data_IF_662818909527
#
_entry.id   IF_662818909527
#
_cell.length_a   1.000
_cell.length_b   1.000
_cell.length_c   1.000
_cell.angle_alpha   90.00
_cell.angle_beta   90.00
_cell.angle_gamma   90.00
#
_symmetry.space_group_name_H-M   'P 1'
#
loop_
_entity.id
_entity.type
_entity.pdbx_description
1 polymer ?
#
# COMPACT_ATOMS: atom_id res chain seq x y z
N UNK A 1 -59.22 0.02 -5.26
CA UNK A 1 -58.59 -1.43 -3.91
C UNK A 1 -57.15 -1.34 -4.02
N UNK A 2 -56.00 -1.13 -3.31
CA UNK A 2 -54.73 -1.05 -3.33
C UNK A 2 -54.16 -3.03 -4.31
N UNK A 3 -53.76 -3.16 -4.88
CA UNK A 3 -52.90 -4.51 -4.66
C UNK A 3 -52.48 -4.96 -3.67
N UNK A 4 -52.57 -6.04 -2.99
CA UNK A 4 -51.82 -7.02 -2.07
C UNK A 4 -50.72 -7.20 -2.98
N UNK A 5 -49.39 -6.67 -2.52
CA UNK A 5 -48.56 -7.28 -2.78
C UNK A 5 -47.80 -8.73 -1.72
N UNK A 6 -48.19 -10.25 -2.34
CA UNK A 6 -48.07 -11.29 -1.82
C UNK A 6 -46.25 -11.07 -1.58
N UNK A 7 -46.49 -11.98 -0.42
CA UNK A 7 -44.72 -12.04 0.27
C UNK A 7 -43.89 -12.62 -0.74
N UNK A 8 -44.74 -13.82 -1.56
CA UNK A 8 -43.96 -14.38 -2.38
C UNK A 8 -43.21 -13.39 -3.33
N UNK A 9 -43.96 -12.65 -3.98
CA UNK A 9 -43.56 -11.61 -5.01
C UNK A 9 -42.43 -10.60 -4.68
N UNK A 10 -41.98 -10.55 -3.56
CA UNK A 10 -41.20 -10.05 -2.32
C UNK A 10 -39.63 -10.89 -2.25
N UNK A 11 -39.90 -11.90 -2.42
CA UNK A 11 -38.64 -13.07 -1.92
C UNK A 11 -38.71 -13.34 -3.81
N UNK A 12 -39.36 -13.59 -4.38
CA UNK A 12 -38.75 -13.51 -5.71
C UNK A 12 -38.08 -12.14 -6.63
N UNK A 13 -38.22 -11.15 -5.81
CA UNK A 13 -37.83 -9.47 -6.20
C UNK A 13 -36.38 -10.04 -5.61
N UNK A 14 -36.52 -10.43 -4.41
CA UNK A 14 -35.04 -10.50 -3.57
C UNK A 14 -34.27 -11.43 -4.57
N UNK A 15 -34.47 -12.42 -4.92
CA UNK A 15 -33.82 -13.39 -5.21
C UNK A 15 -33.21 -13.05 -5.96
N UNK A 16 -33.75 -12.60 -7.35
CA UNK A 16 -33.65 -12.26 -8.59
C UNK A 16 -32.56 -11.27 -8.44
N UNK A 17 -32.68 -9.98 -7.33
CA UNK A 17 -32.13 -8.81 -7.10
C UNK A 17 -30.52 -9.46 -6.64
N UNK A 18 -30.63 -10.39 -5.46
CA UNK A 18 -29.16 -11.11 -5.17
C UNK A 18 -28.67 -11.87 -6.55
N UNK A 19 -29.26 -12.51 -7.48
CA UNK A 19 -28.57 -13.15 -7.96
C UNK A 19 -28.36 -12.27 -9.66
N UNK A 20 -28.40 -11.43 -9.71
CA UNK A 20 -28.34 -10.39 -10.69
C UNK A 20 -27.03 -9.65 -9.54
N UNK A 21 -27.17 -8.95 -8.80
CA UNK A 21 -25.92 -8.56 -7.69
C UNK A 21 -24.52 -9.38 -7.85
N UNK A 22 -24.75 -10.57 -7.41
CA UNK A 22 -23.64 -11.57 -7.53
C UNK A 22 -23.14 -11.88 -9.15
N UNK A 23 -24.32 -11.52 -10.45
CA UNK A 23 -23.91 -11.88 -11.72
C UNK A 23 -22.83 -10.48 -12.23
N UNK A 24 -22.92 -9.31 -11.48
CA UNK A 24 -22.52 -8.32 -11.67
C UNK A 24 -20.89 -8.00 -10.68
N UNK A 25 -21.03 -8.60 -10.09
CA UNK A 25 -19.66 -9.07 -8.88
C UNK A 25 -18.77 -10.23 -9.62
N UNK A 26 -19.34 -10.77 -10.04
CA UNK A 26 -18.69 -12.10 -10.17
C UNK A 26 -17.97 -12.23 -12.03
N UNK A 27 -18.77 -10.75 -12.45
CA UNK A 27 -18.18 -10.47 -14.09
C UNK A 27 -16.77 -9.01 -14.23
N UNK A 28 -16.49 -8.65 -13.03
CA UNK A 28 -15.86 -6.86 -13.32
C UNK A 28 -14.09 -7.66 -12.51
N UNK A 29 -13.50 -7.33 -13.10
CA UNK A 29 -12.06 -7.49 -13.08
C UNK A 29 -11.42 -6.05 -12.93
N UNK A 30 -11.35 -5.65 -11.69
CA UNK A 30 -10.75 -4.61 -11.03
C UNK A 30 -9.49 -3.97 -10.80
N UNK A 31 -8.31 -3.79 -11.87
CA UNK A 31 -7.28 -3.51 -12.00
C UNK A 31 -7.03 -2.22 -11.03
N UNK A 32 -7.82 -1.11 -10.84
CA UNK A 32 -7.72 0.30 -10.35
C UNK A 32 -7.14 0.41 -9.32
N UNK A 33 -7.21 -0.82 -7.80
CA UNK A 33 -5.94 -0.82 -7.19
C UNK A 33 -6.55 -2.20 -6.33
N UNK A 34 -5.14 -2.42 -5.65
CA UNK A 34 -4.96 -3.49 -4.37
C UNK A 34 -5.86 -2.82 -3.36
N UNK A 35 -6.20 -1.81 -3.56
CA UNK A 35 -7.10 -1.14 -1.73
C UNK A 35 -8.55 -2.16 -2.16
N UNK A 36 -8.98 -2.31 -3.08
CA UNK A 36 -10.55 -2.88 -3.47
C UNK A 36 -10.06 -4.54 -3.09
N UNK A 37 -9.05 -4.99 -2.70
CA UNK A 37 -8.95 -6.43 -1.93
C UNK A 37 -10.12 -6.39 -0.65
N UNK A 38 -10.70 -8.16 -1.26
CA UNK A 38 -11.78 -8.23 -0.36
C UNK A 38 -10.98 -9.29 0.52
N UNK A 39 -11.20 -9.94 1.88
CA UNK A 39 -11.31 -10.41 2.52
C UNK A 39 -11.44 -12.26 2.32
N UNK A 40 -10.67 -12.38 2.43
CA UNK A 40 -10.79 -14.23 2.18
C UNK A 40 -11.81 -14.92 2.69
N UNK A 41 -13.02 -16.12 2.33
CA UNK A 41 -13.71 -16.82 3.50
C UNK A 41 -12.73 -17.10 4.25
N UNK A 42 -11.71 -17.74 4.43
CA UNK A 42 -11.22 -18.26 5.35
C UNK A 42 -10.38 -16.98 6.53
N UNK A 43 -9.90 -16.03 5.92
CA UNK A 43 -9.67 -14.93 6.56
C UNK A 43 -10.95 -14.49 7.11
N UNK A 44 -12.16 -14.25 6.97
CA UNK A 44 -13.41 -13.78 7.65
C UNK A 44 -13.93 -14.54 8.51
N UNK A 45 -13.68 -16.25 8.53
CA UNK A 45 -13.62 -17.13 9.49
C UNK A 45 -12.73 -17.12 10.65
N UNK A 46 -11.05 -16.66 10.21
CA UNK A 46 -9.91 -15.96 11.56
C UNK A 46 -10.70 -14.95 12.42
N UNK A 47 -11.02 -13.41 11.50
CA UNK A 47 -11.31 -12.59 12.15
C UNK A 47 -12.86 -13.11 13.07
N UNK A 48 -13.97 -14.01 13.01
CA UNK A 48 -15.11 -14.38 13.60
C UNK A 48 -14.71 -15.18 14.93
N UNK A 49 -13.67 -16.00 14.68
CA UNK A 49 -13.06 -16.85 15.99
C UNK A 49 -12.06 -15.85 16.79
N UNK A 50 -11.60 -15.16 16.17
CA UNK A 50 -10.60 -14.28 17.12
C UNK A 50 -11.04 -13.84 18.55
N UNK A 51 -10.10 -14.11 19.86
CA UNK A 51 -10.27 -13.45 20.82
C UNK A 51 -10.10 -12.54 21.00
N UNK A 52 -10.62 -11.46 21.74
CA UNK A 52 -10.64 -10.32 21.94
C UNK A 52 -10.56 -9.68 23.29
N UNK A 53 -10.32 -8.29 23.46
CA UNK A 53 -10.12 -7.61 24.86
C UNK A 53 -9.66 -6.03 24.53
N UNK A 54 -9.71 -5.04 25.23
CA UNK A 54 -9.61 -3.95 24.51
C UNK A 54 -7.89 -3.32 24.61
N UNK A 55 -8.12 -3.22 23.13
CA UNK A 55 -6.53 -2.46 23.02
C UNK A 55 -6.14 -1.73 23.29
N UNK A 56 -6.12 -0.62 23.77
CA UNK A 56 -5.90 0.75 24.50
C UNK A 56 -5.36 0.13 25.59
N UNK A 57 -6.14 -0.73 26.69
CA UNK A 57 -5.39 -1.52 28.12
C UNK A 57 -4.42 -2.21 27.87
N UNK A 58 -4.49 -2.74 26.36
CA UNK A 58 -3.31 -4.13 26.14
C UNK A 58 -4.11 -5.51 26.30
N UNK A 59 -5.35 -5.37 26.01
CA UNK A 59 -5.88 -6.77 26.97
C UNK A 59 -6.92 -7.53 25.83
N UNK A 60 -6.05 -6.91 24.28
CA UNK A 60 -6.93 -7.56 23.39
C UNK A 60 -5.67 -8.40 22.60
N UNK A 61 -5.68 -9.73 23.21
CA UNK A 61 -4.68 -11.27 22.99
C UNK A 61 -4.29 -11.09 21.61
N UNK A 62 -5.25 -10.74 20.66
CA UNK A 62 -4.87 -10.70 18.93
C UNK A 62 -4.29 -9.82 18.72
N UNK A 63 -4.71 -8.57 18.84
CA UNK A 63 -3.76 -7.85 18.59
C UNK A 63 -2.56 -7.21 19.22
N UNK A 64 -2.33 -8.12 20.59
CA UNK A 64 -1.03 -7.99 20.91
C UNK A 64 0.17 -9.60 20.51
N UNK A 65 -0.82 -10.26 19.49
CA UNK A 65 0.01 -11.20 19.25
C UNK A 65 0.40 -10.69 17.24
N UNK A 66 -0.61 -10.08 16.61
CA UNK A 66 -0.09 -9.44 15.62
C UNK A 66 1.21 -8.53 15.19
N UNK A 67 0.60 -7.31 16.80
CA UNK A 67 2.23 -6.53 17.02
C UNK A 67 3.24 -7.24 16.91
N UNK A 68 3.29 -8.58 17.99
CA UNK A 68 4.71 -9.82 18.19
C UNK A 68 4.63 -10.46 17.12
N UNK A 69 3.93 -10.98 16.27
CA UNK A 69 4.63 -11.40 15.15
C UNK A 69 5.09 -10.55 13.97
N UNK A 70 4.72 -9.05 13.90
CA UNK A 70 5.03 -8.28 13.14
C UNK A 70 6.79 -7.58 13.34
N UNK A 71 6.77 -7.34 14.77
CA UNK A 71 7.84 -7.23 15.37
C UNK A 71 9.12 -8.17 14.70
N UNK A 72 9.04 -9.31 15.30
CA UNK A 72 10.05 -10.49 15.13
C UNK A 72 10.23 -10.93 13.30
N UNK A 73 8.83 -11.04 12.96
CA UNK A 73 8.80 -11.02 11.48
C UNK A 73 10.45 -9.74 10.92
N UNK A 74 10.48 -8.80 11.69
CA UNK A 74 11.59 -7.82 11.06
C UNK A 74 12.88 -7.58 12.08
N UNK A 75 12.87 -8.97 12.78
CA UNK A 75 13.61 -9.03 14.23
C UNK A 75 14.10 -7.69 14.92
N UNK A 76 12.57 -6.67 14.97
CA UNK A 76 13.32 -5.20 15.64
C UNK A 76 12.36 -5.87 17.20
N UNK A 77 12.46 -4.35 17.76
CA UNK A 77 11.64 -4.72 19.33
C UNK A 77 10.20 -4.55 19.76
N UNK A 78 9.50 -3.54 18.99
CA UNK A 78 8.14 -4.22 19.12
C UNK A 78 7.22 -3.12 18.05
N UNK A 79 6.30 -3.34 17.60
CA UNK A 79 5.10 -3.02 16.81
C UNK A 79 3.64 -2.46 17.40
N UNK A 80 2.67 -1.64 16.44
CA UNK A 80 1.86 -1.31 17.07
C UNK A 80 0.90 -1.27 15.75
N UNK A 81 -0.22 -2.02 15.98
CA UNK A 81 -1.25 -2.17 15.12
C UNK A 81 -2.28 -0.67 15.17
N UNK A 82 -2.56 -0.33 13.57
CA UNK A 82 -3.35 0.93 13.52
C UNK A 82 -3.84 0.61 12.32
N UNK A 83 -4.98 1.88 11.90
CA UNK A 83 -6.45 1.95 11.22
C UNK A 83 -5.64 2.14 9.58
N UNK A 84 -5.20 2.34 9.35
CA UNK A 84 -4.06 2.64 8.04
C UNK A 84 -2.86 2.88 7.81
N UNK A 85 -2.09 2.91 6.70
CA UNK A 85 -0.90 2.89 6.57
C UNK A 85 -1.04 4.80 6.31
N UNK A 86 -1.60 5.36 6.13
CA UNK A 86 -1.28 6.68 6.46
C UNK A 86 -1.38 7.31 7.85
N UNK A 87 -2.08 6.45 9.04
CA UNK A 87 -1.90 6.97 10.53
C UNK A 87 -0.48 6.82 10.83
N UNK A 88 0.15 5.33 10.44
CA UNK A 88 1.56 4.66 10.56
C UNK A 88 2.34 5.54 10.31
N UNK A 89 2.53 6.33 9.14
CA UNK A 89 3.40 6.79 8.14
C UNK A 89 3.48 8.54 9.26
N UNK A 90 2.46 9.23 9.41
CA UNK A 90 2.45 10.50 10.28
C UNK A 90 2.56 10.16 11.94
N UNK A 91 2.50 9.19 12.28
CA UNK A 91 2.71 8.58 13.75
C UNK A 91 4.28 8.63 13.55
N UNK A 92 5.06 7.87 12.69
CA UNK A 92 6.18 7.50 12.69
C UNK A 92 6.77 9.31 12.50
N UNK A 93 6.83 10.08 10.99
CA UNK A 93 7.28 11.02 11.00
C UNK A 93 7.27 11.81 12.41
N UNK A 94 6.35 12.18 12.83
CA UNK A 94 5.74 13.38 14.51
C UNK A 94 6.89 12.30 15.35
N UNK A 95 6.93 10.65 15.57
CA UNK A 95 7.93 10.41 16.84
C UNK A 95 9.45 10.87 15.93
N UNK A 96 9.82 10.62 15.11
CA UNK A 96 11.18 11.21 14.57
C UNK A 96 11.00 12.39 14.37
N UNK A 97 10.52 13.80 14.36
CA UNK A 97 10.64 14.85 14.18
C UNK A 97 10.25 15.99 15.21
N UNK A 98 10.33 17.31 15.29
CA UNK A 98 9.34 18.23 15.94
C UNK A 98 9.47 19.09 14.90
N UNK A 99 8.81 20.25 15.22
CA UNK A 99 7.53 21.49 14.45
C UNK A 99 9.01 22.15 14.33
N UNK A 100 9.06 22.35 12.84
CA UNK A 100 10.18 23.49 12.82
C UNK A 100 11.25 22.74 11.75
N UNK A 101 11.28 21.47 11.65
CA UNK A 101 12.20 20.40 11.42
C UNK A 101 11.77 19.86 9.79
N UNK A 102 12.47 19.59 8.92
CA UNK A 102 12.49 18.90 7.48
C UNK A 102 12.43 17.25 7.78
N UNK A 103 11.43 17.22 6.94
CA UNK A 103 11.34 15.64 6.57
C UNK A 103 12.11 15.42 4.64
N UNK A 104 12.83 14.97 4.42
CA UNK A 104 13.25 14.54 2.99
C UNK A 104 12.85 13.21 2.42
N UNK A 105 12.07 13.29 1.59
CA UNK A 105 11.69 12.09 0.76
C UNK A 105 11.21 12.24 -0.92
N UNK A 106 10.86 11.46 -1.50
CA UNK A 106 10.85 11.51 -3.15
C UNK A 106 9.85 12.50 -3.35
N UNK A 107 9.73 12.85 -4.61
CA UNK A 107 8.65 14.24 -5.04
C UNK A 107 6.95 13.48 -4.84
N UNK A 108 6.84 12.34 -5.35
CA UNK A 108 5.90 11.67 -5.66
C UNK A 108 5.13 10.68 -4.61
N UNK A 109 6.42 10.23 -3.41
CA UNK A 109 5.90 9.29 -1.95
C UNK A 109 4.58 9.67 -1.47
N UNK A 110 4.02 9.00 -1.59
CA UNK A 110 3.15 8.80 -0.40
C UNK A 110 2.31 9.57 0.64
N UNK A 111 3.73 9.86 1.83
CA UNK A 111 3.54 10.85 2.63
C UNK A 111 3.73 11.68 2.71
N UNK A 112 4.14 12.29 1.25
CA UNK A 112 4.37 13.98 0.43
C UNK A 112 2.72 14.02 0.15
N UNK A 113 2.41 13.96 -1.21
CA UNK A 113 1.50 13.86 -2.04
C UNK A 113 -0.28 13.31 -1.39
N UNK A 114 -0.53 12.56 -1.14
CA UNK A 114 -1.58 11.47 -0.52
C UNK A 114 -2.11 11.33 0.87
N UNK A 115 -1.20 12.04 1.54
CA UNK A 115 -1.72 12.16 2.97
C UNK A 115 -2.06 13.42 3.54
N UNK A 116 -2.73 14.11 2.57
CA UNK A 116 -3.83 15.14 2.96
C UNK A 116 -2.84 16.33 3.85
N UNK A 117 -1.74 16.57 3.06
CA UNK A 117 -0.67 17.82 3.81
C UNK A 117 -0.14 16.87 5.17
N UNK A 118 -0.35 15.78 5.84
CA UNK A 118 0.02 15.59 6.99
C UNK A 118 0.92 15.70 7.85
N UNK A 119 2.04 15.68 6.67
CA UNK A 119 3.71 15.98 7.68
C UNK A 119 3.93 17.37 7.94
N UNK A 120 2.95 18.06 7.54
CA UNK A 120 2.51 19.96 7.75
C UNK A 120 1.44 19.82 8.98
N UNK A 121 0.18 18.90 8.94
CA UNK A 121 -0.76 19.28 9.67
C UNK A 121 0.17 18.72 11.15
N UNK A 122 0.47 17.39 11.49
CA UNK A 122 0.62 16.10 12.51
C UNK A 122 2.01 16.63 13.29
N UNK A 123 2.92 17.15 12.24
CA UNK A 123 4.37 16.91 12.69
C UNK A 123 4.83 18.94 12.58
N UNK A 124 4.25 19.57 11.80
CA UNK A 124 5.14 20.52 11.96
C UNK A 124 5.70 21.27 10.91
N UNK A 125 6.10 19.91 10.02
CA UNK A 125 7.48 19.57 9.71
C UNK A 125 7.00 20.28 7.92
N UNK A 126 8.50 20.90 7.71
CA UNK A 126 8.39 21.17 6.12
C UNK A 126 9.24 19.86 5.63
N UNK A 127 9.05 19.76 4.06
CA UNK A 127 9.24 18.64 3.40
C UNK A 127 9.90 19.14 2.54
N UNK A 128 11.24 18.44 1.93
CA UNK A 128 12.13 18.72 1.06
C UNK A 128 12.45 17.31 0.12
N UNK A 129 11.35 17.68 -1.46
CA UNK A 129 11.30 16.25 -2.53
C UNK A 129 12.68 16.29 -3.33
N UNK A 130 12.85 15.58 -3.00
CA UNK A 130 13.52 14.87 -4.40
C UNK A 130 13.11 14.22 -5.85
N UNK A 131 13.67 14.91 -6.63
CA UNK A 131 13.35 14.01 -8.16
C UNK A 131 14.14 13.11 -8.43
N UNK A 132 13.64 12.29 -7.84
CA UNK A 132 14.02 10.43 -8.34
C UNK A 132 13.48 10.03 -9.00
N UNK A 133 14.62 8.87 -9.41
CA UNK A 133 13.94 7.84 -10.32
C UNK A 133 13.16 6.86 -10.08
N UNK A 134 11.77 6.99 -10.85
CA UNK A 134 10.47 5.69 -10.70
C UNK A 134 10.23 6.09 -8.91
N UNK A 135 9.94 6.90 -8.36
CA UNK A 135 10.08 6.99 -6.82
C UNK A 135 11.03 6.40 -5.95
N UNK A 136 12.30 6.43 -6.35
CA UNK A 136 13.53 6.01 -5.79
C UNK A 136 14.74 7.42 -5.66
N UNK A 137 15.03 7.79 -4.49
CA UNK A 137 16.36 8.53 -4.06
C UNK A 137 17.33 7.46 -4.07
N UNK A 138 18.91 8.27 -4.26
CA UNK A 138 20.17 7.98 -4.09
C UNK A 138 20.62 8.66 -2.65
N UNK A 139 21.72 8.27 -2.56
CA UNK A 139 22.72 8.60 -1.37
C UNK A 139 23.32 10.32 -2.09
N UNK A 140 23.59 10.15 -2.77
CA UNK A 140 24.06 11.35 -3.37
C UNK A 140 23.04 12.63 -3.59
N UNK A 141 22.16 12.20 -3.77
CA UNK A 141 20.54 13.25 -3.82
C UNK A 141 20.44 13.43 -2.44
N UNK A 142 20.73 12.09 -1.70
CA UNK A 142 19.77 12.80 -0.09
C UNK A 142 21.26 13.98 0.68
N UNK A 143 22.11 13.08 0.37
CA UNK A 143 23.46 14.39 0.88
C UNK A 143 23.01 15.71 0.60
N UNK A 144 22.82 15.79 -0.93
CA UNK A 144 23.30 17.35 -1.57
C UNK A 144 21.73 17.93 -0.50
N UNK A 145 20.87 17.16 -0.25
CA UNK A 145 19.56 17.51 0.22
C UNK A 145 19.55 18.27 1.63
N UNK A 146 20.29 17.83 2.42
CA UNK A 146 20.76 17.58 3.82
C UNK A 146 21.25 19.51 4.20
N UNK A 147 20.12 19.89 5.33
CA UNK A 147 20.58 21.57 5.59
C UNK A 147 22.01 21.49 6.42
N UNK A 148 22.68 22.52 5.81
CA UNK A 148 23.77 22.66 7.01
C UNK A 148 23.30 23.76 8.17
N UNK A 149 24.27 23.29 9.24
CA UNK A 149 23.95 24.22 10.49
C UNK A 149 23.75 25.93 9.99
N UNK A 150 22.50 26.12 9.85
CA UNK A 150 22.24 27.51 9.71
C UNK A 150 21.17 28.01 9.77
N UNK A 151 21.35 29.38 11.01
CA UNK A 151 20.09 29.65 11.59
C UNK A 151 18.70 29.87 10.33
N UNK A 152 18.89 30.31 9.23
CA UNK A 152 18.07 30.48 8.29
C UNK A 152 17.02 29.18 7.59
N UNK A 153 17.76 27.99 7.74
CA UNK A 153 17.15 26.79 7.37
C UNK A 153 16.80 25.77 8.34
N UNK A 154 15.54 24.83 8.34
CA UNK A 154 15.16 24.05 8.65
C UNK A 154 15.91 22.70 9.18
N UNK A 155 16.39 22.50 10.26
CA UNK A 155 17.48 21.15 10.37
C UNK A 155 16.55 19.98 10.17
N UNK A 156 17.34 19.33 8.17
CA UNK A 156 16.94 17.77 8.36
C UNK A 156 17.25 16.89 9.49
N UNK A 157 16.15 16.12 9.42
CA UNK A 157 16.04 14.69 10.58
C UNK A 157 15.23 13.56 10.27
N UNK A 158 14.71 13.81 9.00
CA UNK A 158 14.12 12.65 9.06
C UNK A 158 14.73 12.49 7.28
N UNK A 159 14.62 11.40 6.70
CA UNK A 159 14.73 10.18 5.38
C UNK A 159 13.52 9.32 5.36
N UNK A 160 12.36 9.45 4.35
CA UNK A 160 11.13 8.71 4.63
C UNK A 160 11.66 8.19 2.38
N UNK A 161 11.78 6.78 2.43
CA UNK A 161 11.65 6.00 2.02
C UNK A 161 10.21 5.45 1.42
N UNK A 162 10.08 4.83 0.16
CA UNK A 162 8.89 3.93 -0.04
C UNK A 162 9.14 2.85 -0.96
N UNK A 163 8.97 2.36 -0.48
CA UNK A 163 9.01 0.38 -1.28
C UNK A 163 7.92 -0.68 -0.99
N UNK A 164 7.43 -1.22 -2.35
CA UNK A 164 7.35 -0.66 -3.89
C UNK A 164 6.76 0.83 -4.13
N UNK A 165 7.34 2.00 -4.65
CA UNK A 165 7.32 2.85 -5.67
C UNK A 165 5.67 2.83 -5.81
N UNK A 166 4.60 3.38 -5.26
CA UNK A 166 3.55 3.62 -5.92
C UNK A 166 3.66 4.08 -6.98
N UNK A 167 3.64 5.31 -7.59
CA UNK A 167 3.86 6.54 -8.59
C UNK A 167 5.16 5.82 -9.36
N UNK A 168 6.12 5.48 -9.22
CA UNK A 168 7.28 4.10 -9.99
C UNK A 168 6.74 3.24 -10.24
N UNK A 169 5.57 3.00 -10.64
CA UNK A 169 4.75 1.85 -11.20
C UNK A 169 5.30 0.27 -10.82
N UNK A 170 5.53 0.53 -9.29
CA UNK A 170 5.78 -0.56 -8.17
C UNK A 170 6.83 -0.73 -8.19
N UNK A 171 7.68 0.16 -8.64
CA UNK A 171 9.68 -0.26 -8.41
C UNK A 171 10.25 -0.48 -7.35
N UNK A 172 11.22 -1.11 -6.94
CA UNK A 172 11.59 -2.50 -6.23
C UNK A 172 13.57 -0.97 -6.08
N UNK A 173 13.86 -0.76 -4.56
CA UNK A 173 15.21 -0.51 -4.54
C UNK A 173 15.67 -1.44 -4.41
N UNK A 174 17.37 -1.60 -4.99
CA UNK A 174 18.15 -2.17 -4.57
C UNK A 174 18.72 -2.26 -3.46
N UNK A 175 18.70 -3.43 -2.24
CA UNK A 175 19.00 -3.16 -0.96
C UNK A 175 20.05 -2.63 -0.60
N UNK A 176 21.36 -2.47 -1.75
CA UNK A 176 22.38 -1.50 -0.93
C UNK A 176 22.22 -0.37 -1.59
N UNK A 177 21.63 0.19 -1.81
CA UNK A 177 21.14 1.85 -2.53
C UNK A 177 20.34 2.33 -1.62
N UNK A 178 19.69 1.15 -0.57
CA UNK A 178 19.05 1.75 0.51
C UNK A 178 20.09 1.61 1.73
N UNK A 179 20.93 0.74 1.78
CA UNK A 179 22.27 0.55 3.04
C UNK A 179 23.08 1.75 3.05
N UNK A 180 23.50 2.45 1.13
CA UNK A 180 24.26 3.54 1.28
C UNK A 180 23.28 4.85 1.36
N UNK A 181 22.13 4.93 1.47
CA UNK A 181 21.50 6.28 2.22
C UNK A 181 21.12 6.15 3.95
N UNK A 182 21.21 4.35 4.59
CA UNK A 182 21.10 4.95 5.68
C UNK A 182 23.02 5.17 6.58
N UNK A 183 23.52 4.88 5.76
CA UNK A 183 25.35 5.53 6.10
C UNK A 183 25.36 6.60 5.57
N UNK A 184 24.71 7.46 4.79
CA UNK A 184 24.28 8.84 4.64
C UNK A 184 23.70 9.37 5.92
N UNK A 185 22.51 8.88 6.46
CA UNK A 185 21.68 9.06 7.67
C UNK A 185 22.61 8.66 8.83
N UNK A 186 23.17 7.83 8.94
CA UNK A 186 24.04 7.66 10.26
C UNK A 186 24.92 8.93 10.14
N UNK A 187 25.63 9.15 9.56
CA UNK A 187 26.65 10.36 9.52
C UNK A 187 25.89 11.47 9.43
N UNK A 188 24.97 11.67 9.26
CA UNK A 188 24.27 13.03 9.75
C UNK A 188 23.44 12.92 10.42
N UNK A 189 23.30 12.20 11.54
CA UNK A 189 22.35 12.28 12.67
C UNK A 189 20.61 12.31 12.35
N UNK A 190 20.52 11.24 10.89
CA UNK A 190 19.08 11.47 10.23
C UNK A 190 18.54 10.54 10.97
N UNK A 191 16.84 10.40 10.83
CA UNK A 191 16.44 9.01 10.80
C UNK A 191 15.94 8.34 9.63
N UNK A 192 16.05 7.22 9.38
CA UNK A 192 15.27 6.71 8.33
C UNK A 192 13.58 5.69 8.21
N UNK A 193 13.05 5.94 8.01
CA UNK A 193 11.84 5.43 7.98
C UNK A 193 11.05 5.21 6.21
N UNK A 194 10.62 4.06 6.52
CA UNK A 194 9.86 3.29 5.63
C UNK A 194 8.68 3.28 5.51
N UNK A 195 8.14 3.74 4.32
CA UNK A 195 6.72 3.36 4.31
C UNK A 195 7.19 2.63 3.54
N UNK A 196 6.48 0.93 3.91
CA UNK A 196 6.54 -0.21 3.22
C UNK A 196 5.09 -0.48 3.20
N UNK A 197 4.49 0.35 2.77
CA UNK A 197 3.29 0.19 2.07
C UNK A 197 2.84 -1.22 1.01
N UNK A 198 3.94 -1.45 0.26
CA UNK A 198 3.70 -2.90 -0.68
C UNK A 198 5.16 -3.57 -0.28
N UNK A 199 5.93 -3.03 0.64
CA UNK A 199 7.10 -3.88 0.69
C UNK A 199 7.10 -5.39 0.84
N UNK A 200 5.89 -6.10 0.95
CA UNK A 200 5.72 -7.78 0.46
C UNK A 200 6.26 -7.83 -0.96
N UNK A 201 5.36 -6.91 -1.75
CA UNK A 201 5.99 -7.14 -2.94
C UNK A 201 7.43 -7.09 -3.42
N UNK A 202 8.39 -6.23 -2.72
CA UNK A 202 9.29 -6.13 -3.04
C UNK A 202 10.22 -6.91 -2.34
N UNK A 203 9.98 -8.07 -1.71
CA UNK A 203 10.63 -8.43 -0.95
C UNK A 203 10.72 -9.90 -1.66
N UNK A 204 8.95 -10.28 -2.29
CA UNK A 204 8.93 -11.38 -2.72
C UNK A 204 9.75 -11.10 -4.00
N UNK A 205 9.86 -9.93 -5.06
CA UNK A 205 10.45 -9.89 -6.33
C UNK A 205 12.03 -9.96 -6.10
N UNK A 206 12.57 -9.59 -5.06
CA UNK A 206 13.87 -9.46 -4.67
C UNK A 206 14.40 -11.05 -4.23
N UNK A 207 13.49 -11.83 -3.75
CA UNK A 207 14.94 -12.78 -2.89
C UNK A 207 15.07 -12.26 -1.29
N UNK A 208 14.31 -11.20 -1.05
CA UNK A 208 14.71 -10.15 -0.02
C UNK A 208 14.17 -10.86 1.47
N UNK A 209 14.48 -10.55 2.66
CA UNK A 209 13.63 -10.80 3.78
C UNK A 209 13.28 -9.58 4.77
N UNK A 210 12.64 -9.72 5.47
CA UNK A 210 11.80 -8.79 6.33
C UNK A 210 13.45 -8.12 7.30
N UNK A 211 13.59 -9.05 7.91
CA UNK A 211 14.50 -8.85 9.02
C UNK A 211 16.30 -8.04 8.14
N UNK A 212 15.91 -7.93 7.21
CA UNK A 212 17.54 -6.98 6.07
C UNK A 212 16.77 -5.52 6.46
N UNK A 213 15.61 -5.58 5.88
CA UNK A 213 15.35 -4.30 6.62
C UNK A 213 15.17 -3.89 7.77
N UNK A 214 14.80 -4.58 8.72
CA UNK A 214 14.60 -4.08 10.35
C UNK A 214 15.99 -3.84 10.66
N UNK A 215 17.20 -4.34 10.21
CA UNK A 215 18.44 -4.02 10.80
C UNK A 215 18.90 -2.33 10.00
N UNK A 216 18.40 -2.28 9.22
CA UNK A 216 18.84 -0.90 8.29
C UNK A 216 17.66 0.56 8.93
N UNK A 217 15.96 0.18 8.64
CA UNK A 217 15.53 1.27 9.31
C UNK A 217 15.17 1.63 11.06
N UNK A 218 14.86 2.69 11.02
CA UNK A 218 14.78 3.04 12.25
C UNK A 218 13.06 2.73 12.69
N UNK A 219 12.30 2.74 11.40
CA UNK A 219 10.86 2.22 11.81
C UNK A 219 10.50 2.28 10.47
N UNK A 220 9.45 1.10 10.33
CA UNK A 220 8.89 0.21 9.06
C UNK A 220 7.25 0.70 9.38
N UNK A 221 6.62 1.00 8.23
CA UNK A 221 5.44 0.85 7.90
C UNK A 221 4.70 -0.29 6.98
N UNK A 222 3.99 -1.10 7.57
CA UNK A 222 3.70 -2.26 6.60
C UNK A 222 2.18 -1.78 6.29
N UNK A 223 1.52 -2.23 5.46
CA UNK A 223 0.14 -2.09 5.17
C UNK A 223 -0.72 -3.59 4.95
N UNK A 224 -1.58 -3.70 5.77
CA UNK A 224 -2.15 -5.06 5.96
C UNK A 224 -3.27 -5.25 4.35
N UNK A 225 -3.48 -3.79 4.16
CA UNK A 225 -5.21 -3.78 3.46
C UNK A 225 -4.85 -3.36 1.99
N UNK A 226 -4.06 -4.28 1.33
CA UNK A 226 -3.75 -3.84 0.05
C UNK A 226 -3.49 -4.98 -0.81
N UNK A 227 -2.62 -5.60 -1.41
CA UNK A 227 -2.17 -6.89 -1.81
C UNK A 227 -2.83 -8.33 -1.02
N UNK A 228 -2.20 -7.54 0.34
CA UNK A 228 -2.48 -8.76 1.30
C UNK A 228 -3.84 -8.87 1.67
N UNK A 229 -4.63 -8.71 1.52
CA UNK A 229 -6.30 -9.10 1.73
C UNK A 229 -7.00 -8.50 2.73
N UNK A 230 -6.57 -7.38 3.67
CA UNK A 230 -6.96 -7.49 4.83
C UNK A 230 -7.95 -5.99 4.81
N UNK A 231 -9.14 -6.31 5.04
CA UNK A 231 -10.19 -5.43 5.16
C UNK A 231 -9.73 -4.07 5.61
N UNK A 232 -8.86 -3.98 6.68
CA UNK A 232 -8.56 -3.11 7.21
C UNK A 232 -7.16 -2.91 8.15
N UNK A 233 -6.56 -2.14 8.14
CA UNK A 233 -4.99 -1.80 8.89
C UNK A 233 -3.88 -1.95 8.06
N UNK A 234 -2.97 -1.26 9.48
CA UNK A 234 -1.51 -1.32 9.10
C UNK A 234 -0.48 -1.46 10.00
N UNK A 235 0.75 -1.94 10.56
CA UNK A 235 1.59 -2.11 11.76
C UNK A 235 2.74 -1.05 11.23
N UNK A 236 2.83 -0.51 12.28
CA UNK A 236 4.50 0.41 12.29
C UNK A 236 5.10 -0.56 13.38
N UNK A 237 6.38 -0.65 12.84
CA UNK A 237 7.59 -1.59 13.71
C UNK A 237 8.72 -0.22 14.31
N UNK A 238 9.57 -0.71 15.11
CA UNK A 238 10.31 0.20 15.60
C UNK A 238 10.90 -0.46 17.08
N UNK A 239 11.60 0.39 17.88
CA UNK A 239 12.12 0.13 18.92
C UNK A 239 11.43 0.04 19.92
N UNK A 240 11.05 -0.31 21.45
CA UNK A 240 10.71 0.05 22.75
C UNK A 240 10.07 1.63 22.60
N UNK A 241 11.39 1.97 22.58
CA UNK A 241 11.29 3.50 23.10
C UNK A 241 10.57 4.30 22.05
N UNK A 242 10.26 3.88 20.75
CA UNK A 242 9.56 4.70 19.34
C UNK A 242 8.65 3.87 19.63
N UNK A 243 8.22 2.99 19.80
CA UNK A 243 6.82 2.43 19.75
C UNK A 243 5.77 2.97 21.14
N UNK A 244 6.54 3.42 21.75
CA UNK A 244 6.11 3.56 23.23
C UNK A 244 5.34 4.86 23.15
N UNK A 245 6.25 5.41 22.58
CA UNK A 245 5.85 7.23 21.66
C UNK A 245 5.03 7.28 21.06
N UNK A 246 5.00 6.19 19.91
CA UNK A 246 3.87 5.56 18.58
C UNK A 246 2.47 5.57 19.64
N UNK A 247 2.29 4.74 20.76
CA UNK A 247 0.66 4.49 21.41
C UNK A 247 0.06 6.03 21.45
N UNK A 248 0.99 6.42 21.96
CA UNK A 248 0.62 8.02 22.97
C UNK A 248 0.12 8.52 21.64
N UNK A 249 0.75 8.83 20.31
CA UNK A 249 0.47 9.73 19.28
C UNK A 249 -0.83 8.88 18.49
N UNK A 250 -0.83 7.80 18.41
CA UNK A 250 -2.09 6.91 18.01
C UNK A 250 -3.45 6.86 18.86
N UNK A 251 -3.14 7.01 20.32
CA UNK A 251 -4.61 7.82 20.75
C UNK A 251 -4.88 9.29 20.61
N UNK A 252 -4.18 10.04 20.09
CA UNK A 252 -4.48 11.70 19.51
C UNK A 252 -4.82 11.73 18.28
N UNK A 253 -4.75 10.66 17.51
CA UNK A 253 -5.25 10.92 16.30
C UNK A 253 -6.50 9.76 16.20
N UNK A 254 -6.64 9.17 16.96
CA UNK A 254 -8.02 8.55 17.33
C UNK A 254 -7.83 6.94 16.64
N UNK A 255 -6.65 6.13 16.44
CA UNK A 255 -5.93 5.52 16.02
C UNK A 255 -6.47 4.11 17.60
N UNK A 256 -6.43 4.31 18.37
CA UNK A 256 -6.93 3.44 19.77
C UNK A 256 -8.35 2.62 19.49
N UNK A 257 -8.32 1.82 18.87
CA UNK A 257 -9.50 1.36 18.77
C UNK A 257 -9.83 0.08 20.05
N UNK A 258 -11.19 -0.30 20.40
CA UNK A 258 -11.49 -1.50 20.91
C UNK A 258 -10.93 -2.57 20.86
N UNK A 259 -11.91 -3.52 20.30
CA UNK A 259 -12.05 -5.08 20.12
C UNK A 259 -11.91 -4.82 18.64
N UNK A 260 -10.52 -4.49 19.00
CA UNK A 260 -9.30 -4.50 16.96
C UNK A 260 -8.70 -5.77 16.59
N UNK A 261 -9.08 -6.89 17.95
CA UNK A 261 -8.63 -8.16 18.09
C UNK A 261 -8.80 -8.65 16.52
N UNK A 262 -10.69 -9.34 15.98
CA UNK A 262 -11.05 -8.68 14.89
C UNK A 262 -10.91 -8.67 13.40
N UNK A 263 -10.34 -7.81 13.44
CA UNK A 263 -9.48 -7.08 12.24
C UNK A 263 -7.46 -7.59 12.50
N UNK A 264 -7.37 -7.42 13.56
CA UNK A 264 -6.21 -7.99 13.63
C UNK A 264 -5.78 -9.60 13.16
N UNK A 265 -6.70 -10.42 13.55
CA UNK A 265 -6.87 -11.70 13.38
C UNK A 265 -6.53 -11.92 11.41
N UNK A 266 -7.19 -11.02 10.50
CA UNK A 266 -6.99 -10.97 9.53
C UNK A 266 -5.67 -10.72 9.07
N UNK A 267 -4.98 -9.33 9.85
CA UNK A 267 -3.49 -9.71 9.75
C UNK A 267 -2.71 -10.56 9.75
N UNK A 268 -3.45 -11.18 10.80
CA UNK A 268 -2.18 -12.45 11.01
C UNK A 268 -2.55 -13.28 10.12
N UNK A 269 -3.58 -13.91 10.18
CA UNK A 269 -3.60 -14.88 8.55
C UNK A 269 -3.24 -14.27 7.26
N UNK A 270 -3.23 -12.90 7.09
CA UNK A 270 -2.53 -12.63 6.15
C UNK A 270 -0.87 -12.73 5.93
N UNK A 271 -0.52 -12.41 6.87
CA UNK A 271 1.26 -12.95 7.22
C UNK A 271 1.60 -14.02 6.88
N UNK A 272 0.70 -15.12 7.72
CA UNK A 272 1.55 -16.19 7.29
C UNK A 272 0.53 -16.67 5.78
N UNK A 273 -0.29 -16.51 5.13
CA UNK A 273 -1.00 -17.24 4.40
C UNK A 273 -0.77 -16.62 2.72
N UNK A 274 -0.14 -15.25 2.87
CA UNK A 274 -0.66 -14.10 1.53
C UNK A 274 0.49 -13.50 1.16
N UNK A 275 1.69 -13.49 1.86
CA UNK A 275 2.95 -13.03 1.48
C UNK A 275 3.98 -14.35 0.33
N UNK A 276 3.70 -15.02 0.54
CA UNK A 276 4.35 -16.09 -0.84
C UNK A 276 3.23 -15.69 -2.06
N UNK A 277 2.10 -15.25 -2.49
CA UNK A 277 1.30 -15.76 -3.54
C UNK A 277 1.34 -14.23 -4.00
N UNK A 278 2.26 -13.15 -3.61
CA UNK A 278 2.14 -11.87 -4.23
C UNK A 278 2.97 -12.05 -5.36
N UNK A 279 3.97 -13.15 -5.79
CA UNK A 279 4.52 -13.89 -6.64
C UNK A 279 3.31 -13.94 -7.85
N UNK A 280 2.42 -14.55 -7.70
CA UNK A 280 1.20 -15.04 -8.80
C UNK A 280 0.49 -13.08 -9.31
N UNK A 281 0.70 -12.54 -8.12
CA UNK A 281 0.13 -10.76 -8.89
C UNK A 281 1.19 -10.63 -9.59
N UNK A 282 2.26 -10.30 -9.16
CA UNK A 282 3.62 -10.64 -10.23
C UNK A 282 3.32 -10.96 -11.75
N UNK A 283 3.28 -12.20 -11.51
CA UNK A 283 3.21 -13.33 -13.02
C UNK A 283 1.96 -12.71 -13.81
N UNK A 284 0.63 -12.48 -13.29
CA UNK A 284 -0.11 -11.96 -14.06
C UNK A 284 -0.14 -10.01 -14.55
N UNK A 285 0.70 -9.36 -13.78
CA UNK A 285 0.99 -8.11 -13.99
C UNK A 285 1.78 -8.70 -15.44
N UNK A 286 2.91 -8.78 -15.46
CA UNK A 286 3.88 -9.72 -16.35
C UNK A 286 3.06 -9.26 -17.61
N UNK A 287 2.15 -10.96 -17.74
CA UNK A 287 1.41 -11.14 -18.99
C UNK A 287 0.49 -10.47 -19.57
N UNK A 288 -0.15 -9.43 -18.80
CA UNK A 288 -1.41 -8.42 -19.31
C UNK A 288 -0.36 -7.05 -19.62
N UNK A 289 0.93 -6.90 -18.75
CA UNK A 289 2.57 -6.53 -19.41
C UNK A 289 2.45 -6.81 -21.42
N UNK A 290 2.49 -7.79 -21.46
CA UNK A 290 3.13 -8.30 -22.82
C UNK A 290 2.81 -8.18 -23.90
N UNK A 291 1.18 -7.83 -23.66
CA UNK A 291 -0.39 -8.10 -24.45
C UNK A 291 -0.23 -6.85 -24.84
N UNK A 292 -0.12 -6.08 -23.45
CA UNK A 292 -0.20 -4.35 -23.80
C UNK A 292 0.76 -3.78 -24.87
N UNK A 293 1.97 -4.04 -24.40
CA UNK A 293 3.50 -3.54 -25.51
C UNK A 293 2.88 -3.82 -26.74
N UNK A 294 2.03 -5.27 -27.48
CA UNK A 294 1.41 -5.56 -28.94
C UNK A 294 0.74 -4.50 -29.30
N UNK A 295 -0.08 -3.39 -28.66
CA UNK A 295 -0.91 -2.74 -28.96
C UNK A 295 -0.39 -1.59 -29.34
N UNK A 296 -1.15 -1.31 -30.68
CA UNK A 296 -0.68 0.44 -31.09
C UNK A 296 -0.96 1.55 -30.60
N UNK A 297 -1.81 1.49 -29.45
CA UNK A 297 -2.49 2.59 -28.16
C UNK A 297 -1.22 2.27 -27.43
N UNK A 298 -0.70 1.43 -27.42
CA UNK A 298 0.25 1.78 -25.93
C UNK A 298 1.55 2.51 -26.34
N UNK A 299 1.98 3.60 -25.54
CA UNK A 299 3.32 4.14 -25.73
C UNK A 299 4.24 3.28 -24.91
N UNK A 300 5.19 4.46 -24.38
CA UNK A 300 6.40 3.98 -22.30
C UNK A 300 5.42 3.39 -21.91
N UNK A 301 6.09 2.31 -21.58
CA UNK A 301 5.48 1.38 -20.25
C UNK A 301 6.83 1.72 -18.90
N UNK A 302 6.45 1.80 -18.07
CA UNK A 302 7.24 1.84 -17.07
C UNK A 302 7.79 0.16 -16.59
N UNK A 303 8.96 -0.68 -16.29
CA UNK A 303 9.38 -1.74 -16.12
C UNK A 303 8.32 -2.33 -15.14
N UNK A 304 7.89 -3.35 -15.41
CA UNK A 304 7.28 -4.51 -14.35
C UNK A 304 7.27 -4.85 -13.48
N UNK A 305 7.99 -4.37 -13.04
CA UNK A 305 8.69 -5.25 -11.43
C UNK A 305 8.39 -5.53 -10.58
N UNK A 306 7.02 -5.44 -10.05
CA UNK A 306 5.88 -5.93 -9.44
C UNK A 306 4.73 -5.93 -9.31
N UNK A 307 3.36 -5.76 -9.05
CA UNK A 307 1.64 -5.69 -9.40
C UNK A 307 1.18 -4.57 -9.77
N UNK A 308 1.99 -3.79 -10.16
CA UNK A 308 1.78 -2.28 -11.33
C UNK A 308 2.31 -1.83 -12.43
N UNK A 309 1.54 -2.11 -13.61
CA UNK A 309 1.45 -1.32 -14.88
C UNK A 309 1.41 -0.07 -14.69
N UNK A 310 2.10 0.53 -15.07
CA UNK A 310 1.90 1.98 -15.40
C UNK A 310 2.41 2.01 -16.80
N UNK A 311 1.76 2.47 -17.78
CA UNK A 311 2.21 2.66 -19.44
C UNK A 311 0.86 3.94 -19.75
N UNK A 312 1.88 4.55 -20.95
CA UNK A 312 1.43 5.57 -21.71
C UNK A 312 0.42 5.37 -23.05
N UNK A 313 -0.73 6.19 -22.83
CA UNK A 313 -1.82 5.89 -24.30
C UNK A 313 -1.46 6.73 -25.42
N UNK A 314 -1.08 6.34 -26.36
CA UNK A 314 -0.53 7.20 -27.37
C UNK A 314 -1.28 6.95 -28.76
N UNK A 315 -1.42 7.75 -30.15
CA UNK A 315 -1.99 8.08 -31.14
C UNK A 315 -3.40 8.52 -30.82
N UNK A 316 -3.94 8.30 -31.94
CA UNK A 316 -5.29 9.49 -32.02
C UNK A 316 -6.49 8.71 -31.93
N UNK A 317 -6.20 7.12 -31.13
CA UNK A 317 -7.72 6.50 -31.11
C UNK A 317 -8.19 6.51 -29.79
N UNK A 318 -7.22 6.69 -29.11
CA UNK A 318 -7.77 6.65 -27.32
C UNK A 318 -6.92 7.62 -26.84
N UNK A 319 -7.35 8.43 -25.72
CA UNK A 319 -7.08 8.94 -24.58
C UNK A 319 -6.76 7.64 -23.18
N UNK A 320 -6.38 8.46 -22.25
CA UNK A 320 -6.42 7.32 -21.10
C UNK A 320 -7.45 6.88 -20.93
N UNK A 321 -8.55 8.27 -20.38
CA UNK A 321 -10.05 7.95 -19.73
C UNK A 321 -10.96 7.39 -21.21
N UNK A 322 -10.60 7.31 -22.62
CA UNK A 322 -11.72 6.98 -23.34
C UNK A 322 -11.20 5.54 -23.56
N UNK A 323 -9.80 4.94 -23.28
CA UNK A 323 -9.38 3.35 -23.50
C UNK A 323 -10.22 2.86 -21.82
N UNK A 324 -10.35 3.87 -20.80
CA UNK A 324 -10.33 3.29 -19.49
C UNK A 324 -12.18 3.23 -19.64
N UNK A 325 -12.92 3.93 -20.41
CA UNK A 325 -13.91 3.49 -20.25
C UNK A 325 -14.31 2.29 -21.49
N UNK A 326 -13.36 2.40 -22.54
CA UNK A 326 -13.38 1.18 -23.65
C UNK A 326 -13.73 -0.10 -23.07
N UNK A 327 -12.41 -0.36 -22.14
CA UNK A 327 -12.40 -1.47 -21.59
C UNK A 327 -13.53 -1.98 -20.39
N UNK A 328 -13.83 -0.70 -19.79
CA UNK A 328 -15.11 -0.98 -19.17
C UNK A 328 -16.52 -1.64 -19.26
N UNK A 329 -16.56 -1.39 -20.86
CA UNK A 329 -17.65 -1.99 -21.83
C UNK A 329 -17.70 -3.37 -22.17
N UNK A 330 -16.23 -3.36 -21.26
CA UNK A 330 -16.07 -5.39 -21.28
C UNK A 330 -15.89 -6.07 -19.97
N UNK A 331 -16.08 -4.84 -18.80
CA UNK A 331 -16.30 -5.04 -17.55
C UNK A 331 -14.78 -5.56 -16.72
N UNK A 332 -13.94 -4.47 -17.67
CA UNK A 332 -12.17 -4.17 -17.34
C UNK A 332 -12.53 -3.05 -16.80
N UNK A 333 -11.92 -2.76 -15.46
CA UNK A 333 -11.84 -1.31 -14.91
C UNK A 333 -10.30 -1.10 -14.67
N UNK A 334 -9.68 0.17 -14.97
CA UNK A 334 -8.42 0.64 -15.40
C UNK A 334 -8.08 2.12 -14.19
N UNK A 335 -7.49 2.86 -13.87
CA UNK A 335 -7.25 3.86 -13.91
C UNK A 335 -6.58 4.77 -14.40
N UNK A 336 -7.13 5.79 -14.92
CA UNK A 336 -6.37 6.63 -16.07
C UNK A 336 -5.73 7.58 -14.30
N UNK A 337 -4.43 7.68 -14.61
CA UNK A 337 -3.73 8.35 -13.24
C UNK A 337 -3.30 9.71 -13.79
N UNK A 338 -3.72 10.33 -15.07
CA UNK A 338 -2.85 11.65 -16.27
C UNK A 338 -4.11 11.88 -16.93
N UNK A 339 -3.86 12.58 -18.35
CA UNK A 339 -4.57 12.74 -19.59
C UNK A 339 -3.54 11.53 -20.32
N UNK A 340 -2.63 10.95 -20.33
CA UNK A 340 -1.74 10.05 -21.14
C UNK A 340 -1.36 8.93 -20.23
N UNK A 341 -1.54 8.58 -19.14
CA UNK A 341 -1.44 7.23 -18.66
C UNK A 341 -2.61 6.44 -18.00
N UNK A 342 -1.95 5.60 -17.87
CA UNK A 342 -3.07 4.10 -17.42
C UNK A 342 -2.13 3.42 -16.20
N UNK A 343 -3.14 3.39 -15.24
CA UNK A 343 -2.58 2.17 -14.38
C UNK A 343 -3.22 1.14 -13.85
N UNK A 344 -2.91 0.22 -13.86
CA UNK A 344 -3.62 -1.27 -13.48
C UNK A 344 -2.69 -2.07 -12.07
N UNK A 345 -3.34 -2.52 -11.69
CA UNK A 345 -2.77 -3.03 -10.03
C UNK A 345 -3.49 -4.42 -10.20
N UNK A 346 -2.32 -5.59 -9.96
CA UNK A 346 -3.02 -6.82 -9.80
C UNK A 346 -3.05 -7.31 -8.29
N UNK A 347 -3.57 -7.56 -7.52
CA UNK A 347 -4.24 -8.19 -6.77
C UNK A 347 -4.94 -9.52 -5.87
N UNK A 348 -5.14 -10.10 -5.10
CA UNK A 348 -5.63 -11.45 -4.84
C UNK A 348 -7.03 -11.64 -5.26
N UNK A 349 -7.88 -10.33 -5.84
CA UNK A 349 -9.05 -10.99 -6.33
C UNK A 349 -9.34 -11.23 -7.49
N UNK A 350 -7.55 -10.88 -8.33
CA UNK A 350 -7.75 -11.00 -10.09
C UNK A 350 -7.42 -12.49 -10.11
N UNK A 351 -8.39 -13.42 -10.53
CA UNK A 351 -8.04 -14.93 -10.91
C UNK A 351 -7.72 -14.89 -12.34
N UNK A 352 -6.96 -15.74 -12.59
CA UNK A 352 -6.17 -16.22 -13.88
C UNK A 352 -6.73 -16.49 -15.36
N UNK A 353 -8.56 -16.46 -14.86
CA UNK A 353 -9.37 -16.63 -15.58
C UNK A 353 -9.62 -14.76 -16.19
N UNK A 354 -9.52 -13.84 -15.35
CA UNK A 354 -10.00 -12.52 -15.45
C UNK A 354 -8.69 -12.27 -16.44
N UNK A 355 -7.39 -12.70 -15.86
CA UNK A 355 -6.17 -12.58 -16.70
C UNK A 355 -6.51 -12.68 -18.35
N UNK A 356 -6.62 -13.72 -18.54
CA UNK A 356 -6.87 -14.63 -20.02
C UNK A 356 -8.36 -13.30 -20.58
N UNK A 357 -8.89 -13.31 -19.81
CA UNK A 357 -10.20 -12.54 -20.51
C UNK A 357 -9.80 -10.65 -21.00
N UNK A 358 -8.51 -10.72 -19.55
CA UNK A 358 -8.59 -8.99 -20.17
C UNK A 358 -7.59 -9.25 -21.57
N UNK A 359 -6.73 -10.10 -21.55
CA UNK A 359 -5.63 -10.53 -22.56
C UNK A 359 -6.71 -10.21 -24.14
N UNK A 360 -7.67 -11.54 -24.31
CA UNK A 360 -8.79 -11.25 -25.53
C UNK A 360 -9.21 -9.95 -25.72
N UNK A 361 -9.37 -9.54 -24.67
CA UNK A 361 -9.85 -8.25 -25.26
C UNK A 361 -8.99 -6.99 -25.80
N UNK A 362 -7.86 -7.05 -24.90
CA UNK A 362 -6.73 -6.28 -26.00
C UNK A 362 -6.36 -6.75 -27.01
N UNK A 363 -6.40 -8.03 -27.08
CA UNK A 363 -6.18 -8.52 -28.51
C UNK A 363 -7.29 -7.90 -29.66
N UNK A 364 -8.70 -7.98 -29.01
CA UNK A 364 -9.44 -7.06 -29.98
C UNK A 364 -9.32 -6.46 -30.19
N UNK A 365 -8.94 -5.00 -29.54
CA UNK A 365 -8.90 -3.88 -29.72
C UNK A 365 -7.86 -3.39 -30.23
#
# INVERSE_FOLDING_TARGET
MPGSFTRTSLLFSLINYKSQINYYIYKMTDYRSDTFTKPTPQMLEAMMRAPVGDDVFHEDPTVNLLEQISADLFGMEAAIFCPSGTMTNQIAIKCHTQPGQEVICEKMSHVYIYEGGGIAFNSGCQVKPIDGDRGRIDAAQVLEMINPDDFHKAPSRLVSLENTANRGGGSCYEFTDIQAIKEVCLQNNLRLHLDGARLFNALVAKGETPEMYGEIFDSISICLSKGLGTPVGSVLIGSNDFIHQARRIRKVLGGGMRQAGYLAAAGIYALEHHVDRLAVDHFHAQQVAEALLLKPFTGKMMPVETNIIIFEVVGDSYTSNTLAHELNKYGIKVMSISPTQIRMVFHLDITEEMVKETITVLEAL
#
